data_IF_825566598398
#
_entry.id   IF_825566598398
#
_cell.length_a   1.000
_cell.length_b   1.000
_cell.length_c   1.000
_cell.angle_alpha   90.00
_cell.angle_beta   90.00
_cell.angle_gamma   90.00
#
_symmetry.space_group_name_H-M   'P 1'
#
loop_
_entity.id
_entity.type
_entity.pdbx_description
1 polymer ?
#
# COMPACT_ATOMS: atom_id res chain seq x y z
N UNK A 1 -10.43 -16.77 20.55
CA UNK A 1 -10.12 -15.53 20.63
C UNK A 1 -9.88 -14.78 19.43
N UNK A 2 -10.19 -13.56 19.39
CA UNK A 2 -9.98 -12.60 17.92
C UNK A 2 -8.42 -12.63 17.68
N UNK A 3 -8.28 -12.90 16.59
CA UNK A 3 -7.08 -12.22 15.59
C UNK A 3 -7.49 -10.52 15.68
N UNK A 4 -5.83 -10.05 16.16
CA UNK A 4 -6.22 -8.89 16.02
C UNK A 4 -4.72 -8.11 14.84
N UNK A 5 -5.53 -7.16 14.38
CA UNK A 5 -5.00 -6.87 12.80
C UNK A 5 -5.03 -5.22 12.81
N UNK A 6 -3.90 -5.12 12.27
CA UNK A 6 -3.29 -3.41 12.27
C UNK A 6 -3.53 -3.16 10.59
N UNK A 7 -4.73 -1.99 10.39
CA UNK A 7 -5.14 -1.74 8.80
C UNK A 7 -4.12 -0.31 8.82
N UNK A 8 -3.39 -0.27 8.26
CA UNK A 8 -2.46 0.83 8.00
C UNK A 8 -2.94 1.25 6.49
N UNK A 9 -3.10 0.62 5.49
CA UNK A 9 -2.94 1.14 3.81
C UNK A 9 -4.13 2.71 3.67
N UNK A 10 -2.96 3.60 3.52
CA UNK A 10 -4.16 4.87 3.10
C UNK A 10 -5.28 4.59 2.72
N UNK A 11 -5.41 4.00 1.38
CA UNK A 11 -6.38 3.53 0.07
C UNK A 11 -7.91 3.21 0.99
N UNK A 12 -7.52 1.90 1.80
CA UNK A 12 -8.75 1.17 2.75
C UNK A 12 -9.09 2.31 3.53
N UNK A 13 -7.86 2.91 4.28
CA UNK A 13 -8.24 3.22 5.60
C UNK A 13 -9.81 4.16 5.83
N UNK A 14 -10.39 4.88 4.80
CA UNK A 14 -11.54 5.86 4.51
C UNK A 14 -12.56 4.75 4.64
N UNK A 15 -12.67 3.84 4.09
CA UNK A 15 -13.76 2.78 3.47
C UNK A 15 -13.78 1.46 4.93
N UNK A 16 -12.97 1.62 5.54
CA UNK A 16 -12.87 0.53 6.49
C UNK A 16 -14.15 -0.13 6.66
N UNK A 17 -14.90 0.63 7.34
CA UNK A 17 -16.24 0.70 7.75
C UNK A 17 -16.88 -0.53 6.84
N UNK A 18 -16.76 -0.41 5.75
CA UNK A 18 -17.36 -1.21 4.76
C UNK A 18 -16.78 -2.91 4.50
N UNK A 19 -16.03 -3.48 5.30
CA UNK A 19 -15.45 -4.45 5.46
C UNK A 19 -16.22 -4.87 7.05
N UNK A 20 -16.47 -4.62 8.04
CA UNK A 20 -16.86 -4.70 9.36
C UNK A 20 -17.52 -6.53 9.21
N UNK A 21 -18.42 -6.73 8.44
CA UNK A 21 -18.92 -7.55 8.28
C UNK A 21 -18.14 -8.90 8.20
N UNK A 22 -17.19 -8.74 6.89
CA UNK A 22 -16.13 -9.74 6.84
C UNK A 22 -15.30 -9.79 7.74
N UNK A 23 -14.69 -9.26 8.87
CA UNK A 23 -13.81 -9.12 9.61
C UNK A 23 -14.43 -9.97 11.12
N UNK A 24 -16.10 -9.70 11.14
CA UNK A 24 -16.46 -10.45 12.25
C UNK A 24 -17.01 -11.70 11.52
N UNK A 25 -17.07 -11.90 10.47
CA UNK A 25 -17.38 -13.24 10.28
C UNK A 25 -16.10 -14.04 10.41
N UNK A 26 -14.84 -13.87 10.27
CA UNK A 26 -13.42 -13.98 10.53
C UNK A 26 -12.80 -14.13 11.74
N UNK A 27 -13.64 -13.49 13.13
CA UNK A 27 -13.22 -13.82 14.18
C UNK A 27 -12.15 -12.47 14.09
N UNK A 28 -11.90 -11.37 13.11
CA UNK A 28 -11.02 -10.31 13.15
C UNK A 28 -11.21 -8.98 14.31
N UNK A 29 -10.41 -8.68 15.03
CA UNK A 29 -10.00 -7.36 15.58
C UNK A 29 -9.79 -6.54 14.59
N UNK A 30 -9.83 -5.63 14.23
CA UNK A 30 -9.13 -4.36 13.50
C UNK A 30 -8.83 -3.35 14.28
N UNK A 31 -7.79 -2.92 14.04
CA UNK A 31 -7.85 -1.28 14.12
C UNK A 31 -7.17 -0.20 13.12
N UNK A 32 -7.30 0.88 13.63
CA UNK A 32 -6.25 1.62 12.54
C UNK A 32 -5.50 2.82 13.23
N UNK A 33 -4.07 3.11 12.85
CA UNK A 33 -3.37 4.06 13.52
C UNK A 33 -4.26 5.30 14.08
N UNK A 34 -4.02 5.84 15.24
CA UNK A 34 -4.35 6.85 15.64
C UNK A 34 -3.76 8.51 15.24
N UNK A 35 -3.50 7.78 13.71
CA UNK A 35 -2.96 9.28 13.58
C UNK A 35 -3.00 9.60 11.81
N UNK A 36 -2.94 10.21 11.14
CA UNK A 36 -3.38 9.94 9.60
C UNK A 36 -2.32 9.02 8.94
N UNK A 37 -2.52 8.31 8.12
CA UNK A 37 -1.22 7.83 7.09
C UNK A 37 -1.00 8.44 5.89
N UNK A 38 -0.54 8.88 5.34
CA UNK A 38 -0.35 10.08 4.44
C UNK A 38 0.02 8.84 3.04
N UNK A 39 1.27 8.06 3.37
CA UNK A 39 2.23 7.47 2.71
C UNK A 39 2.51 5.56 3.09
N UNK A 40 3.06 5.99 4.36
CA UNK A 40 3.64 4.96 4.74
C UNK A 40 3.95 5.17 6.58
N UNK A 41 3.92 4.25 6.99
CA UNK A 41 4.55 4.26 8.96
C UNK A 41 6.30 4.01 8.78
N UNK A 42 6.76 4.60 9.72
CA UNK A 42 8.13 4.36 9.82
C UNK A 42 8.11 3.53 10.86
N UNK A 43 9.38 2.87 10.88
CA UNK A 43 9.55 1.62 12.10
C UNK A 43 9.56 2.13 13.21
N UNK A 44 9.62 3.04 13.56
CA UNK A 44 9.45 3.71 15.33
C UNK A 44 7.84 3.50 15.11
N UNK A 45 6.78 4.14 14.51
CA UNK A 45 5.35 4.06 14.58
C UNK A 45 5.17 2.38 14.51
N UNK A 46 5.48 1.50 13.63
CA UNK A 46 5.29 0.33 12.93
C UNK A 46 5.47 -0.60 14.64
N UNK A 47 7.06 -0.08 15.33
CA UNK A 47 7.38 -1.29 16.53
C UNK A 47 6.30 -1.07 17.42
N UNK A 48 5.89 0.12 17.93
CA UNK A 48 4.58 0.91 18.75
C UNK A 48 3.18 0.40 18.35
N UNK A 49 2.58 -0.01 17.08
CA UNK A 49 1.31 -0.61 16.31
C UNK A 49 1.99 -1.75 16.41
N UNK A 50 2.33 -2.77 16.32
CA UNK A 50 2.55 -4.28 15.91
C UNK A 50 2.96 -5.23 17.08
N UNK A 51 2.66 -4.14 18.19
CA UNK A 51 3.02 -4.91 19.70
C UNK A 51 1.63 -5.69 20.10
N UNK A 52 1.73 -6.78 19.80
CA UNK A 52 0.75 -8.35 20.27
C UNK A 52 -0.15 -8.05 19.26
N UNK A 53 -0.21 -7.60 17.86
CA UNK A 53 -0.53 -7.98 16.90
C UNK A 53 -0.46 -9.07 15.66
N UNK A 54 -1.32 -10.19 15.51
CA UNK A 54 -1.57 -11.42 14.43
C UNK A 54 -1.55 -10.53 12.95
N UNK A 55 -1.98 -9.82 12.34
CA UNK A 55 -1.64 -9.45 11.08
C UNK A 55 -1.44 -7.86 10.81
N UNK A 56 -0.95 -7.58 9.61
CA UNK A 56 -1.14 -6.28 8.86
C UNK A 56 -1.74 -6.24 7.76
N UNK A 57 -2.89 -4.86 7.23
CA UNK A 57 -2.82 -4.96 6.33
C UNK A 57 -2.32 -3.36 5.87
N UNK A 58 -0.87 -3.62 5.31
CA UNK A 58 -0.08 -2.96 5.06
C UNK A 58 -0.38 -1.63 3.46
N UNK A 59 0.14 -0.70 3.63
CA UNK A 59 0.55 0.32 2.34
C UNK A 59 2.06 -0.04 2.29
N UNK A 60 2.95 0.94 1.90
CA UNK A 60 4.25 1.32 1.65
C UNK A 60 5.03 1.30 2.89
N UNK A 61 4.53 0.86 3.97
CA UNK A 61 5.25 0.60 5.61
C UNK A 61 6.48 0.48 5.40
N UNK A 62 7.17 0.98 6.45
CA UNK A 62 8.72 0.44 6.62
C UNK A 62 9.07 -1.30 7.25
N UNK A 63 8.48 -2.21 7.29
CA UNK A 63 8.37 -3.81 7.93
C UNK A 63 9.59 -4.11 7.49
N UNK A 64 10.54 -3.31 8.13
CA UNK A 64 12.37 -3.85 7.87
C UNK A 64 12.26 -5.18 8.89
N UNK A 65 13.52 -5.10 9.24
CA UNK A 65 14.05 -6.49 9.88
C UNK A 65 13.70 -6.17 11.83
N UNK A 66 14.06 -4.85 11.82
CA UNK A 66 13.63 -4.71 13.27
C UNK A 66 12.17 -4.27 13.80
N UNK A 67 11.69 -3.90 12.77
CA UNK A 67 9.98 -4.22 13.16
C UNK A 67 9.90 -5.42 13.26
N UNK A 68 9.80 -6.35 12.32
CA UNK A 68 9.32 -7.30 12.61
C UNK A 68 9.74 -8.10 13.59
N UNK A 69 10.97 -8.28 14.07
CA UNK A 69 11.70 -8.36 15.52
C UNK A 69 11.29 -8.25 16.62
N UNK A 70 10.65 -6.72 16.61
CA UNK A 70 9.98 -6.26 17.53
C UNK A 70 8.63 -7.13 17.71
N UNK A 71 8.04 -7.90 16.45
CA UNK A 71 6.91 -8.41 16.69
C UNK A 71 6.36 -9.32 17.54
N UNK A 72 6.19 -9.56 18.38
CA UNK A 72 5.61 -11.09 19.26
C UNK A 72 4.65 -12.06 18.98
N UNK A 73 3.75 -11.72 17.83
CA UNK A 73 3.05 -12.34 17.27
C UNK A 73 2.24 -12.39 15.84
N UNK A 74 3.12 -11.61 15.32
CA UNK A 74 2.66 -11.35 13.76
C UNK A 74 3.09 -12.76 12.63
N UNK A 75 1.91 -12.82 12.45
CA UNK A 75 1.66 -14.37 11.49
C UNK A 75 1.65 -13.90 10.48
N UNK A 76 1.75 -12.51 9.54
CA UNK A 76 0.71 -12.48 8.49
C UNK A 76 0.94 -11.35 7.88
N UNK A 77 1.94 -10.26 7.39
CA UNK A 77 1.42 -8.90 6.79
C UNK A 77 1.04 -9.44 4.77
N UNK A 78 -0.14 -8.81 5.05
CA UNK A 78 -0.95 -8.36 3.79
C UNK A 78 -0.87 -7.11 3.17
N UNK A 79 -0.37 -6.86 1.85
CA UNK A 79 0.07 -5.68 1.46
C UNK A 79 -0.99 -5.53 -0.09
N UNK A 80 -1.71 -3.95 0.98
CA UNK A 80 -2.57 -3.27 -0.21
C UNK A 80 -1.03 -3.39 -1.53
N UNK A 81 -1.27 -4.13 -2.35
CA UNK A 81 -0.46 -3.69 -3.97
C UNK A 81 0.54 -4.53 -4.15
N UNK A 82 1.42 -4.88 -5.49
CA UNK A 82 2.12 -5.73 -5.88
C UNK A 82 3.63 -5.24 -5.60
N UNK A 83 3.91 -4.27 -5.11
CA UNK A 83 5.67 -3.43 -4.76
C UNK A 83 5.41 -4.21 -3.62
N UNK A 84 6.30 -5.14 -3.12
CA UNK A 84 6.79 -5.33 -1.36
C UNK A 84 8.12 -5.17 -1.24
N UNK A 85 9.14 -4.27 -1.88
CA UNK A 85 10.29 -3.80 -1.20
C UNK A 85 10.49 -2.70 0.00
N UNK A 86 9.18 -2.72 0.70
CA UNK A 86 9.65 -2.26 1.85
C UNK A 86 9.43 -3.50 3.25
N UNK A 87 9.35 -4.50 2.87
CA UNK A 87 9.25 -5.50 3.44
C UNK A 87 10.35 -6.73 3.34
N UNK A 88 11.27 -6.53 4.88
CA UNK A 88 12.09 -7.39 4.70
C UNK A 88 11.35 -9.38 4.63
N UNK A 89 11.73 -9.36 3.33
CA UNK A 89 10.71 -10.57 3.16
C UNK A 89 12.02 -11.97 3.76
N UNK A 90 13.30 -12.04 4.07
CA UNK A 90 14.09 -12.81 4.35
C UNK A 90 14.11 -12.91 5.58
N UNK A 91 13.87 -12.01 6.89
CA UNK A 91 13.39 -11.74 8.33
C UNK A 91 12.11 -12.38 8.11
N UNK A 92 11.22 -11.93 7.57
CA UNK A 92 9.62 -12.24 7.69
C UNK A 92 9.86 -13.59 7.37
N UNK A 93 10.47 -14.60 6.30
CA UNK A 93 10.60 -16.03 6.22
C UNK A 93 11.30 -16.63 7.44
N UNK A 94 12.27 -16.39 8.38
CA UNK A 94 13.11 -16.98 9.58
C UNK A 94 12.17 -16.74 10.57
N UNK A 95 11.34 -15.59 10.73
CA UNK A 95 10.10 -15.36 12.03
C UNK A 95 8.99 -16.20 11.47
N UNK A 96 8.91 -16.93 10.28
CA UNK A 96 7.89 -18.04 10.11
C UNK A 96 5.92 -16.69 9.78
N UNK A 97 6.50 -15.69 9.57
CA UNK A 97 5.84 -14.62 9.22
C UNK A 97 5.32 -14.63 7.68
N UNK A 98 4.28 -14.61 7.07
CA UNK A 98 3.58 -15.17 5.66
C UNK A 98 3.41 -13.15 5.42
N UNK A 99 4.12 -13.04 4.18
CA UNK A 99 3.64 -12.09 3.25
C UNK A 99 3.04 -12.36 2.25
N UNK A 100 2.03 -11.84 1.79
CA UNK A 100 1.23 -12.18 0.75
C UNK A 100 0.73 -10.60 0.39
N UNK A 101 0.13 -10.75 -1.31
CA UNK A 101 0.27 -9.21 -1.97
C UNK A 101 -0.68 -9.61 -3.10
N UNK A 102 -1.29 -8.50 -3.45
CA UNK A 102 -2.28 -8.28 -4.84
C UNK A 102 -1.33 -8.64 -5.85
N UNK A 103 -1.22 -9.51 -6.63
CA UNK A 103 -0.84 -9.49 -7.74
C UNK A 103 -1.39 -8.77 -8.73
N UNK A 104 -1.01 -8.04 -9.78
CA UNK A 104 -1.43 -7.61 -10.80
C UNK A 104 -2.86 -6.67 -11.11
N UNK A 105 -2.81 -6.22 -9.64
CA UNK A 105 -3.38 -4.95 -9.05
C UNK A 105 -3.44 -3.97 -9.72
N UNK A 106 -2.39 -3.51 -10.41
CA UNK A 106 -2.28 -1.89 -11.43
C UNK A 106 -1.55 -2.89 -12.64
N UNK A 107 -2.13 -3.58 -13.41
CA UNK A 107 -1.55 -4.08 -14.50
C UNK A 107 -2.24 -3.22 -15.72
N UNK A 108 -3.92 -3.38 -15.91
CA UNK A 108 -4.91 -2.58 -16.49
C UNK A 108 -4.33 -1.02 -16.81
N UNK A 109 -4.27 -0.43 -15.27
CA UNK A 109 -4.40 1.02 -15.65
C UNK A 109 -3.01 1.53 -15.91
N UNK A 110 -1.93 0.87 -15.46
CA UNK A 110 -0.42 0.77 -16.01
C UNK A 110 -0.24 1.01 -17.59
N UNK A 111 -1.14 -0.05 -18.06
CA UNK A 111 -1.13 -0.48 -19.44
C UNK A 111 -1.57 0.96 -20.22
N UNK A 112 -2.89 1.36 -20.33
CA UNK A 112 -3.54 2.21 -20.57
C UNK A 112 -2.41 3.44 -20.39
N UNK A 113 -2.18 3.89 -19.14
CA UNK A 113 -1.17 4.74 -19.11
C UNK A 113 -0.50 4.87 -20.20
N UNK A 114 0.35 3.49 -20.78
CA UNK A 114 1.20 3.48 -21.21
C UNK A 114 1.35 3.84 -22.87
N UNK A 115 0.09 2.97 -23.12
CA UNK A 115 -1.02 3.44 -24.50
C UNK A 115 -0.75 5.22 -24.74
N UNK A 116 -0.98 5.75 -23.53
CA UNK A 116 -1.41 7.66 -23.74
C UNK A 116 0.11 8.22 -23.67
N UNK A 117 0.70 7.41 -22.85
CA UNK A 117 2.27 8.24 -23.21
C UNK A 117 2.75 7.59 -24.63
N UNK A 118 2.36 7.24 -25.08
CA UNK A 118 3.29 6.35 -26.25
C UNK A 118 2.66 7.71 -27.04
N UNK A 119 1.44 8.07 -27.32
CA UNK A 119 0.53 9.13 -28.16
C UNK A 119 1.32 10.91 -27.57
N UNK A 120 1.40 10.18 -26.06
CA UNK A 120 1.75 11.90 -26.14
C UNK A 120 3.54 12.27 -26.23
N UNK A 121 4.24 11.64 -26.27
CA UNK A 121 5.48 11.42 -26.51
C UNK A 121 5.96 11.19 -27.97
N UNK A 122 5.22 10.32 -29.08
CA UNK A 122 5.27 10.91 -30.03
C UNK A 122 4.83 11.80 -31.23
N UNK A 123 3.95 12.78 -30.44
CA UNK A 123 2.97 14.07 -31.30
C UNK A 123 3.50 14.85 -30.59
N UNK A 124 4.71 14.90 -29.22
CA UNK A 124 4.90 16.04 -27.82
C UNK A 124 3.35 17.09 -27.69
N UNK A 125 2.56 16.15 -27.26
CA UNK A 125 1.51 16.72 -26.80
C UNK A 125 1.38 17.71 -25.35
N UNK A 126 2.41 17.43 -24.74
CA UNK A 126 2.65 18.11 -23.61
C UNK A 126 3.19 19.42 -24.11
N UNK A 127 4.22 19.58 -25.07
CA UNK A 127 4.65 20.83 -25.74
C UNK A 127 3.54 21.67 -26.42
N UNK A 128 2.61 21.19 -27.41
CA UNK A 128 2.05 21.67 -27.89
C UNK A 128 0.69 22.52 -26.99
N UNK A 129 0.25 21.37 -26.14
CA UNK A 129 -0.41 21.67 -25.31
C UNK A 129 -0.06 23.16 -24.33
N UNK A 130 1.02 22.92 -24.02
CA UNK A 130 1.71 24.27 -23.71
C UNK A 130 1.56 25.71 -24.20
N UNK A 131 1.91 25.39 -25.13
CA UNK A 131 1.65 26.60 -26.61
C UNK A 131 0.28 27.33 -26.82
N UNK A 132 -0.67 26.25 -26.53
CA UNK A 132 -1.69 26.73 -27.06
C UNK A 132 -2.36 27.43 -25.81
N UNK A 133 -1.79 26.68 -24.54
CA UNK A 133 -2.45 27.32 -23.65
C UNK A 133 -1.94 28.85 -23.17
N UNK A 134 -0.34 29.07 -23.22
CA UNK A 134 0.41 30.16 -23.58
C UNK A 134 -0.21 31.07 -24.70
N UNK A 135 -1.50 30.66 -25.12
CA UNK A 135 -1.89 31.61 -26.79
C UNK A 135 -1.05 31.98 -27.53
N UNK A 136 0.22 30.82 -28.02
CA UNK A 136 0.99 31.03 -29.05
C UNK A 136 0.87 30.58 -30.13
N UNK A 137 -0.62 29.72 -30.34
CA UNK A 137 -0.93 28.77 -31.64
C UNK A 137 -0.51 29.47 -32.57
N UNK A 138 0.80 29.16 -33.64
CA UNK A 138 1.00 29.56 -34.63
C UNK A 138 0.41 28.27 -35.94
N UNK A 139 -0.56 28.76 -36.82
CA UNK A 139 -0.98 28.10 -37.69
C UNK A 139 0.38 28.14 -38.80
N UNK A 140 0.64 27.34 -38.78
CA UNK A 140 1.74 26.81 -39.77
C UNK A 140 0.87 26.54 -41.35
#
# INVERSE_FOLDING_TARGET
>A
MKNKVLISAPPIIPNIHSYEELFKENDIDYFIPPYEVVASLNEKQLIKLLKDVDGILCGDDELNKNVLRACNKLKVISKWGTGIDSIDKNEAKKLGIHVVRVKDAFADPVADTVIGYILVFARNLIQKDKIVRNFQWQKA
#
